data_IF_108529822340
#
_entry.id   IF_108529822340
#
_cell.length_a   1.000
_cell.length_b   1.000
_cell.length_c   1.000
_cell.angle_alpha   90.00
_cell.angle_beta   90.00
_cell.angle_gamma   90.00
#
_symmetry.space_group_name_H-M   'P 1'
#
loop_
_entity.id
_entity.type
_entity.pdbx_description
1 polymer ?
2 polymer ?
3 non-polymer ?
4 non-polymer ?
5 water ?
#
# COMPACT_ATOMS: atom_id res chain seq x y z
N UNK A 1 0.12 0.54 -23.57
CA UNK A 1 0.63 -0.76 -23.03
C UNK A 1 0.18 -0.98 -21.58
N UNK A 2 -0.10 -2.23 -21.21
CA UNK A 2 -0.53 -2.57 -19.86
C UNK A 2 0.60 -2.55 -18.82
N UNK A 3 0.23 -2.38 -17.56
CA UNK A 3 1.21 -2.36 -16.48
C UNK A 3 1.74 -3.77 -16.26
N UNK A 4 0.86 -4.76 -16.45
CA UNK A 4 1.22 -6.17 -16.32
C UNK A 4 1.11 -6.78 -17.70
N UNK A 5 2.26 -7.02 -18.32
CA UNK A 5 2.31 -7.56 -19.68
C UNK A 5 1.85 -9.00 -19.86
N UNK A 6 1.81 -9.77 -18.78
CA UNK A 6 1.36 -11.16 -18.88
C UNK A 6 0.17 -11.43 -17.99
N UNK A 7 -0.81 -12.16 -18.52
CA UNK A 7 -2.01 -12.50 -17.77
C UNK A 7 -1.82 -13.86 -17.09
N UNK A 8 -1.08 -13.83 -15.98
CA UNK A 8 -0.76 -15.01 -15.19
C UNK A 8 -1.97 -15.83 -14.74
N UNK A 9 -1.78 -17.13 -14.66
CA UNK A 9 -2.80 -18.05 -14.15
C UNK A 9 -2.05 -18.65 -12.96
N UNK A 10 -2.73 -18.85 -11.84
CA UNK A 10 -2.04 -19.39 -10.66
C UNK A 10 -1.34 -20.72 -10.91
N UNK A 11 -1.91 -21.55 -11.77
CA UNK A 11 -1.34 -22.85 -12.06
C UNK A 11 -0.22 -22.86 -13.10
N UNK A 12 0.13 -21.69 -13.64
CA UNK A 12 1.22 -21.65 -14.63
C UNK A 12 2.48 -22.21 -13.97
N UNK A 13 3.25 -23.05 -14.70
CA UNK A 13 4.47 -23.64 -14.12
C UNK A 13 5.53 -22.62 -13.71
N UNK A 14 6.20 -22.88 -12.59
CA UNK A 14 7.24 -21.97 -12.10
C UNK A 14 8.39 -21.94 -13.11
N UNK A 15 9.07 -20.81 -13.20
CA UNK A 15 10.19 -20.68 -14.12
C UNK A 15 11.42 -20.11 -13.43
N UNK A 16 11.30 -19.81 -12.14
CA UNK A 16 12.43 -19.29 -11.40
C UNK A 16 12.79 -17.85 -11.71
N UNK A 17 11.96 -17.17 -12.49
CA UNK A 17 12.21 -15.77 -12.84
C UNK A 17 11.05 -14.88 -12.39
N UNK A 18 9.90 -15.00 -13.06
CA UNK A 18 8.75 -14.20 -12.65
C UNK A 18 7.60 -15.04 -12.08
N UNK A 19 7.81 -16.35 -12.04
CA UNK A 19 6.84 -17.27 -11.41
C UNK A 19 7.76 -18.19 -10.63
N UNK A 20 7.77 -18.08 -9.31
CA UNK A 20 8.69 -18.88 -8.52
C UNK A 20 8.32 -19.05 -7.07
N UNK A 21 8.96 -20.01 -6.41
CA UNK A 21 8.76 -20.25 -5.00
C UNK A 21 9.78 -19.36 -4.32
N UNK A 22 9.34 -18.61 -3.32
CA UNK A 22 10.23 -17.69 -2.63
C UNK A 22 10.09 -17.72 -1.12
N UNK A 23 11.03 -17.07 -0.45
CA UNK A 23 11.02 -16.95 1.00
C UNK A 23 11.30 -15.48 1.30
N UNK A 24 10.66 -14.94 2.33
CA UNK A 24 10.86 -13.55 2.69
C UNK A 24 11.70 -13.45 3.98
N UNK A 25 12.47 -12.36 4.12
CA UNK A 25 13.33 -12.14 5.29
C UNK A 25 12.53 -11.77 6.55
N UNK A 26 11.90 -12.78 7.15
CA UNK A 26 11.11 -12.56 8.36
C UNK A 26 11.93 -12.85 9.61
N UNK A 27 13.22 -13.13 9.41
CA UNK A 27 14.11 -13.45 10.53
C UNK A 27 13.64 -14.73 11.21
N UNK A 28 12.84 -15.51 10.49
CA UNK A 28 12.33 -16.76 11.02
C UNK A 28 12.29 -17.82 9.95
N UNK A 29 11.65 -18.95 10.25
CA UNK A 29 11.55 -20.05 9.30
C UNK A 29 10.19 -20.08 8.61
N UNK A 30 10.16 -20.57 7.38
CA UNK A 30 8.93 -20.67 6.61
C UNK A 30 9.18 -21.55 5.39
N UNK A 31 8.11 -22.20 4.92
CA UNK A 31 8.21 -23.03 3.72
C UNK A 31 8.04 -22.05 2.56
N UNK A 32 8.72 -22.30 1.43
CA UNK A 32 8.58 -21.39 0.30
C UNK A 32 7.14 -21.29 -0.24
N UNK A 33 6.77 -20.08 -0.68
CA UNK A 33 5.43 -19.85 -1.22
C UNK A 33 5.52 -19.43 -2.69
N UNK A 34 4.50 -19.79 -3.48
CA UNK A 34 4.50 -19.43 -4.90
C UNK A 34 4.18 -17.95 -5.06
N UNK A 35 5.01 -17.25 -5.83
CA UNK A 35 4.82 -15.81 -6.06
C UNK A 35 4.94 -15.46 -7.54
N UNK A 36 4.41 -14.28 -7.88
CA UNK A 36 4.40 -13.80 -9.27
C UNK A 36 4.91 -12.38 -9.38
N UNK A 37 5.90 -12.17 -10.25
CA UNK A 37 6.45 -10.83 -10.44
C UNK A 37 5.66 -10.21 -11.58
N UNK A 38 4.76 -9.29 -11.24
CA UNK A 38 3.89 -8.66 -12.24
C UNK A 38 4.45 -7.44 -12.96
N UNK A 39 5.52 -6.87 -12.44
CA UNK A 39 6.15 -5.69 -13.03
C UNK A 39 7.52 -5.51 -12.38
N UNK A 40 8.42 -4.77 -13.03
CA UNK A 40 9.74 -4.54 -12.46
C UNK A 40 9.58 -4.07 -11.00
N UNK A 41 10.29 -4.75 -10.07
CA UNK A 41 10.28 -4.42 -8.65
C UNK A 41 8.99 -4.72 -7.86
N UNK A 42 8.00 -5.33 -8.50
CA UNK A 42 6.73 -5.60 -7.81
C UNK A 42 6.27 -7.06 -7.90
N UNK A 43 6.01 -7.66 -6.74
CA UNK A 43 5.56 -9.06 -6.67
C UNK A 43 4.22 -9.22 -5.96
N UNK A 44 3.51 -10.30 -6.30
CA UNK A 44 2.24 -10.62 -5.67
C UNK A 44 2.33 -12.04 -5.12
N UNK A 45 1.96 -12.20 -3.84
CA UNK A 45 1.97 -13.51 -3.16
C UNK A 45 0.52 -13.81 -2.77
N UNK A 46 -0.15 -14.71 -3.50
CA UNK A 46 -1.55 -15.06 -3.21
C UNK A 46 -1.70 -15.99 -1.99
N UNK A 47 -1.24 -15.52 -0.83
CA UNK A 47 -1.34 -16.30 0.41
C UNK A 47 -1.76 -15.36 1.54
N UNK A 48 -2.37 -15.93 2.57
CA UNK A 48 -2.74 -15.15 3.73
C UNK A 48 -1.40 -14.82 4.39
N UNK A 49 -1.24 -13.62 4.92
CA UNK A 49 0.04 -13.25 5.53
C UNK A 49 0.28 -13.74 6.95
N UNK A 50 0.94 -14.90 7.06
CA UNK A 50 1.29 -15.48 8.34
C UNK A 50 2.81 -15.47 8.41
N UNK A 51 3.43 -14.60 7.61
CA UNK A 51 4.88 -14.53 7.52
C UNK A 51 5.59 -13.28 8.06
N UNK A 52 5.07 -12.10 7.72
CA UNK A 52 5.73 -10.87 8.18
C UNK A 52 5.77 -10.69 9.68
N UNK A 53 4.81 -11.29 10.39
CA UNK A 53 4.75 -11.19 11.84
C UNK A 53 4.53 -12.58 12.42
N UNK A 54 5.55 -13.13 13.11
CA UNK A 54 5.45 -14.46 13.72
C UNK A 54 4.31 -14.61 14.72
N UNK A 55 3.98 -13.51 15.38
CA UNK A 55 2.91 -13.52 16.37
C UNK A 55 1.52 -13.44 15.73
N UNK A 56 1.47 -13.45 14.40
CA UNK A 56 0.20 -13.38 13.69
C UNK A 56 0.14 -14.49 12.63
N UNK A 57 0.38 -15.72 13.06
CA UNK A 57 0.36 -16.85 12.15
C UNK A 57 -0.89 -17.72 12.29
N UNK A 58 -1.78 -17.33 13.20
CA UNK A 58 -3.01 -18.08 13.44
C UNK A 58 -4.20 -17.38 12.79
N UNK A 59 -4.81 -18.04 11.80
CA UNK A 59 -5.95 -17.47 11.09
C UNK A 59 -7.28 -17.77 11.78
N UNK A 60 -7.26 -18.66 12.77
CA UNK A 60 -8.47 -19.03 13.49
C UNK A 60 -8.96 -17.88 14.37
N UNK A 61 -10.28 -17.61 14.35
CA UNK A 61 -10.89 -16.55 15.13
C UNK A 61 -11.09 -16.91 16.60
N UNK A 62 -10.75 -15.97 17.51
CA UNK A 62 -10.91 -16.23 18.94
C UNK A 62 -12.40 -16.44 19.25
N UNK A 63 -12.75 -16.67 20.52
CA UNK A 63 -14.16 -16.87 20.85
C UNK A 63 -15.01 -15.67 20.42
N UNK A 64 -16.33 -15.90 20.27
CA UNK A 64 -17.24 -14.85 19.85
C UNK A 64 -17.13 -13.58 20.69
N UNK A 65 -17.17 -13.74 22.01
CA UNK A 65 -17.06 -12.60 22.91
C UNK A 65 -15.59 -12.26 23.14
N UNK A 66 -14.89 -11.92 22.06
CA UNK A 66 -13.47 -11.59 22.12
C UNK A 66 -13.07 -10.84 20.85
N UNK A 67 -13.94 -10.86 19.85
CA UNK A 67 -13.67 -10.21 18.58
C UNK A 67 -13.97 -8.71 18.57
N UNK A 68 -13.12 -7.96 17.87
CA UNK A 68 -13.27 -6.51 17.76
C UNK A 68 -14.47 -6.20 16.85
N UNK A 69 -15.20 -5.12 17.13
CA UNK A 69 -16.36 -4.74 16.33
C UNK A 69 -16.09 -4.71 14.82
N UNK A 70 -15.18 -3.85 14.40
CA UNK A 70 -14.83 -3.75 13.00
C UNK A 70 -13.71 -4.73 12.68
N UNK A 71 -14.11 -5.94 12.28
CA UNK A 71 -13.19 -7.00 11.93
C UNK A 71 -14.01 -8.11 11.27
N UNK A 72 -13.32 -8.99 10.53
CA UNK A 72 -13.99 -10.09 9.86
C UNK A 72 -13.01 -11.25 9.73
N UNK A 73 -13.42 -12.41 10.23
CA UNK A 73 -12.58 -13.59 10.20
C UNK A 73 -13.17 -14.73 9.36
N UNK A 74 -12.29 -15.45 8.66
CA UNK A 74 -12.64 -16.62 7.85
C UNK A 74 -11.32 -17.31 7.54
N UNK A 75 -10.97 -18.27 8.39
CA UNK A 75 -9.72 -19.00 8.27
C UNK A 75 -9.56 -19.73 6.93
N UNK A 76 -10.65 -19.97 6.23
CA UNK A 76 -10.58 -20.70 4.95
C UNK A 76 -10.38 -19.82 3.71
N UNK A 77 -10.56 -18.52 3.84
CA UNK A 77 -10.39 -17.63 2.69
C UNK A 77 -8.96 -17.68 2.14
N UNK A 78 -8.87 -17.81 0.82
CA UNK A 78 -7.60 -17.85 0.11
C UNK A 78 -6.76 -19.08 0.42
N UNK A 79 -7.42 -20.23 0.51
CA UNK A 79 -6.71 -21.48 0.79
C UNK A 79 -6.69 -22.43 -0.41
N UNK A 80 -7.54 -22.18 -1.40
CA UNK A 80 -7.61 -23.05 -2.58
C UNK A 80 -6.98 -22.42 -3.82
N UNK A 81 -6.57 -23.26 -4.77
CA UNK A 81 -5.96 -22.77 -6.00
C UNK A 81 -6.89 -21.88 -6.82
N UNK A 82 -8.19 -22.17 -6.81
CA UNK A 82 -9.14 -21.36 -7.57
C UNK A 82 -9.18 -19.95 -6.97
N UNK A 83 -9.20 -19.86 -5.65
CA UNK A 83 -9.22 -18.57 -4.98
C UNK A 83 -7.96 -17.79 -5.26
N UNK A 84 -6.82 -18.49 -5.25
CA UNK A 84 -5.55 -17.83 -5.49
C UNK A 84 -5.47 -17.30 -6.91
N UNK A 85 -6.05 -18.04 -7.85
CA UNK A 85 -6.07 -17.62 -9.26
C UNK A 85 -6.92 -16.37 -9.38
N UNK A 86 -8.07 -16.35 -8.72
CA UNK A 86 -8.96 -15.19 -8.78
C UNK A 86 -8.34 -13.98 -8.06
N UNK A 87 -7.57 -14.25 -7.02
CA UNK A 87 -6.90 -13.19 -6.25
C UNK A 87 -5.84 -12.52 -7.13
N UNK A 88 -5.05 -13.34 -7.81
CA UNK A 88 -4.00 -12.83 -8.69
C UNK A 88 -4.59 -11.96 -9.81
N UNK A 89 -5.66 -12.46 -10.44
CA UNK A 89 -6.33 -11.75 -11.53
C UNK A 89 -7.00 -10.46 -11.05
N UNK A 90 -7.56 -10.49 -9.84
CA UNK A 90 -8.20 -9.31 -9.29
C UNK A 90 -7.20 -8.21 -8.96
N UNK A 91 -6.09 -8.60 -8.34
CA UNK A 91 -5.05 -7.63 -8.01
C UNK A 91 -4.46 -7.03 -9.29
N UNK A 92 -4.23 -7.88 -10.30
CA UNK A 92 -3.69 -7.43 -11.57
C UNK A 92 -4.63 -6.39 -12.22
N UNK A 93 -5.92 -6.69 -12.21
CA UNK A 93 -6.92 -5.81 -12.80
C UNK A 93 -6.94 -4.46 -12.10
N UNK A 94 -6.77 -4.45 -10.79
CA UNK A 94 -6.78 -3.19 -10.06
C UNK A 94 -5.53 -2.37 -10.39
N UNK A 95 -4.38 -3.03 -10.57
CA UNK A 95 -3.17 -2.30 -10.94
C UNK A 95 -3.40 -1.64 -12.31
N UNK A 96 -4.09 -2.34 -13.21
CA UNK A 96 -4.35 -1.78 -14.54
C UNK A 96 -5.30 -0.59 -14.48
N UNK A 97 -6.32 -0.69 -13.62
CA UNK A 97 -7.27 0.41 -13.47
C UNK A 97 -6.54 1.63 -12.93
N UNK A 98 -5.67 1.42 -11.95
CA UNK A 98 -4.88 2.50 -11.37
C UNK A 98 -3.91 3.10 -12.41
N UNK A 99 -3.22 2.23 -13.13
CA UNK A 99 -2.26 2.66 -14.14
C UNK A 99 -2.91 3.37 -15.33
N UNK A 100 -4.19 3.09 -15.58
CA UNK A 100 -4.90 3.72 -16.69
C UNK A 100 -5.20 5.20 -16.48
N UNK A 101 -4.97 5.68 -15.25
CA UNK A 101 -5.20 7.10 -14.95
C UNK A 101 -3.85 7.81 -14.90
N UNK A 102 -3.82 9.10 -15.22
CA UNK A 102 -2.55 9.81 -15.19
C UNK A 102 -1.95 9.79 -13.79
N UNK A 103 -2.81 10.00 -12.77
CA UNK A 103 -2.34 10.01 -11.39
C UNK A 103 -1.79 8.64 -10.99
N UNK A 104 -2.46 7.57 -11.42
CA UNK A 104 -2.00 6.23 -11.10
C UNK A 104 -0.66 5.92 -11.76
N UNK A 105 -0.49 6.36 -13.00
CA UNK A 105 0.75 6.14 -13.72
C UNK A 105 1.88 6.87 -12.99
N UNK A 106 1.58 8.08 -12.52
CA UNK A 106 2.58 8.87 -11.80
C UNK A 106 2.99 8.18 -10.50
N UNK A 107 2.00 7.75 -9.70
CA UNK A 107 2.29 7.07 -8.43
C UNK A 107 3.09 5.78 -8.62
N UNK A 108 2.67 4.93 -9.54
CA UNK A 108 3.37 3.68 -9.78
C UNK A 108 4.78 3.91 -10.28
N UNK A 109 4.97 4.94 -11.09
CA UNK A 109 6.30 5.26 -11.60
C UNK A 109 7.19 5.65 -10.42
N UNK A 110 6.67 6.47 -9.50
CA UNK A 110 7.43 6.89 -8.32
C UNK A 110 7.79 5.68 -7.45
N UNK A 111 6.87 4.73 -7.35
CA UNK A 111 7.11 3.55 -6.54
C UNK A 111 8.22 2.68 -7.12
N UNK A 112 8.22 2.49 -8.43
CA UNK A 112 9.25 1.67 -9.07
C UNK A 112 10.63 2.30 -8.93
N UNK A 113 10.69 3.63 -9.01
CA UNK A 113 11.96 4.35 -8.88
C UNK A 113 12.44 4.43 -7.43
N UNK A 114 11.54 4.19 -6.49
CA UNK A 114 11.87 4.28 -5.08
C UNK A 114 12.64 3.14 -4.42
N UNK A 115 13.69 2.68 -5.09
CA UNK A 115 14.51 1.59 -4.56
C UNK A 115 15.05 1.89 -3.15
N UNK A 116 14.84 0.97 -2.19
CA UNK A 116 15.34 1.19 -0.83
C UNK A 116 16.84 1.45 -0.85
N UNK A 117 17.28 2.47 -0.12
CA UNK A 117 18.67 2.85 -0.09
C UNK A 117 19.63 1.76 0.41
N UNK A 118 20.81 1.72 -0.19
CA UNK A 118 21.86 0.76 0.17
C UNK A 118 22.65 1.32 1.35
N UNK A 119 22.08 1.23 2.55
CA UNK A 119 22.76 1.73 3.73
C UNK A 119 23.01 0.67 4.78
N UNK A 120 23.28 -0.55 4.34
CA UNK A 120 23.52 -1.64 5.27
C UNK A 120 24.95 -1.83 5.72
N UNK A 121 25.90 -1.21 5.02
CA UNK A 121 27.31 -1.34 5.37
C UNK A 121 27.65 -0.65 6.68
N UNK A 122 28.68 -1.14 7.36
CA UNK A 122 29.11 -0.57 8.63
C UNK A 122 30.28 0.41 8.45
N UNK A 123 30.79 0.47 7.22
CA UNK A 123 31.89 1.37 6.89
C UNK A 123 31.42 2.34 5.81
N UNK A 124 31.49 3.63 6.11
CA UNK A 124 31.05 4.68 5.21
C UNK A 124 31.83 4.84 3.90
N UNK A 125 32.70 3.90 3.57
CA UNK A 125 33.47 4.00 2.34
C UNK A 125 32.96 3.03 1.27
N UNK A 126 31.83 2.40 1.54
CA UNK A 126 31.22 1.45 0.61
C UNK A 126 29.72 1.28 0.84
N UNK A 127 28.98 1.18 -0.25
CA UNK A 127 27.53 1.02 -0.20
C UNK A 127 27.16 -0.46 -0.20
N UNK A 128 26.26 -0.85 0.69
CA UNK A 128 25.81 -2.23 0.78
C UNK A 128 24.30 -2.33 0.98
N UNK A 129 23.68 -3.24 0.23
CA UNK A 129 22.23 -3.43 0.32
C UNK A 129 21.83 -4.00 1.68
N UNK A 130 20.60 -3.72 2.10
CA UNK A 130 20.08 -4.23 3.35
C UNK A 130 19.26 -5.46 2.94
N UNK A 131 19.68 -6.63 3.36
CA UNK A 131 19.00 -7.88 2.99
C UNK A 131 17.50 -7.98 3.23
N UNK A 132 16.97 -7.21 4.19
CA UNK A 132 15.53 -7.27 4.46
C UNK A 132 14.71 -6.57 3.38
N UNK A 133 15.41 -5.97 2.41
CA UNK A 133 14.75 -5.29 1.30
C UNK A 133 14.86 -6.21 0.08
N UNK A 134 15.05 -7.49 0.35
CA UNK A 134 15.17 -8.52 -0.70
C UNK A 134 14.32 -9.73 -0.34
N UNK A 135 14.17 -10.62 -1.31
CA UNK A 135 13.47 -11.88 -1.12
C UNK A 135 14.41 -12.93 -1.69
N UNK A 136 14.24 -14.18 -1.27
CA UNK A 136 15.09 -15.26 -1.77
C UNK A 136 14.28 -16.10 -2.75
N UNK A 137 14.70 -16.07 -4.01
CA UNK A 137 14.02 -16.79 -5.07
C UNK A 137 14.68 -18.13 -5.38
N UNK A 138 13.88 -19.18 -5.43
CA UNK A 138 14.42 -20.50 -5.76
C UNK A 138 14.60 -20.54 -7.27
N UNK A 139 15.84 -20.79 -7.70
CA UNK A 139 16.18 -20.84 -9.13
C UNK A 139 15.87 -22.22 -9.71
N UNK A 140 15.92 -22.36 -11.05
CA UNK A 140 15.64 -23.66 -11.67
C UNK A 140 16.51 -24.80 -11.13
N UNK A 141 17.72 -24.50 -10.68
CA UNK A 141 18.61 -25.52 -10.17
C UNK A 141 18.41 -25.83 -8.69
N UNK A 142 17.39 -25.22 -8.10
CA UNK A 142 17.10 -25.47 -6.70
C UNK A 142 17.79 -24.57 -5.71
N UNK A 143 18.74 -23.76 -6.18
CA UNK A 143 19.46 -22.85 -5.30
C UNK A 143 18.69 -21.54 -5.15
N UNK A 144 19.02 -20.80 -4.10
CA UNK A 144 18.38 -19.52 -3.82
C UNK A 144 19.22 -18.35 -4.32
N UNK A 145 18.56 -17.31 -4.82
CA UNK A 145 19.26 -16.12 -5.26
C UNK A 145 18.53 -14.93 -4.62
N UNK A 146 19.29 -13.94 -4.19
CA UNK A 146 18.73 -12.76 -3.55
C UNK A 146 18.31 -11.72 -4.58
N UNK A 147 17.06 -11.26 -4.47
CA UNK A 147 16.56 -10.24 -5.39
C UNK A 147 15.97 -9.07 -4.64
N UNK A 148 16.40 -7.86 -5.01
CA UNK A 148 15.88 -6.65 -4.38
C UNK A 148 14.51 -6.39 -4.99
N UNK A 149 13.59 -5.84 -4.19
CA UNK A 149 12.26 -5.52 -4.69
C UNK A 149 11.73 -4.35 -3.87
N UNK A 150 10.74 -3.65 -4.40
CA UNK A 150 10.18 -2.49 -3.71
C UNK A 150 8.81 -2.75 -3.08
N UNK A 151 8.02 -3.61 -3.71
CA UNK A 151 6.67 -3.84 -3.24
C UNK A 151 6.16 -5.27 -3.40
N UNK A 152 5.39 -5.71 -2.41
CA UNK A 152 4.80 -7.04 -2.41
C UNK A 152 3.35 -6.89 -1.98
N UNK A 153 2.43 -7.46 -2.75
CA UNK A 153 1.01 -7.42 -2.38
C UNK A 153 0.77 -8.85 -1.88
N UNK A 154 0.27 -8.96 -0.65
CA UNK A 154 0.01 -10.27 -0.05
C UNK A 154 -1.39 -10.27 0.57
N UNK A 155 -1.94 -11.45 0.81
CA UNK A 155 -3.26 -11.53 1.39
C UNK A 155 -3.27 -11.09 2.84
N UNK A 156 -4.45 -10.78 3.40
CA UNK A 156 -4.53 -10.34 4.79
C UNK A 156 -4.19 -11.47 5.77
N UNK A 157 -3.92 -11.07 7.01
CA UNK A 157 -3.62 -12.02 8.07
C UNK A 157 -4.98 -12.50 8.63
N UNK A 158 -5.04 -12.83 9.92
CA UNK A 158 -6.29 -13.32 10.53
C UNK A 158 -7.51 -12.42 10.26
N UNK A 159 -7.38 -11.14 10.59
CA UNK A 159 -8.47 -10.19 10.36
C UNK A 159 -8.43 -9.80 8.89
N UNK A 160 -9.34 -10.37 8.12
CA UNK A 160 -9.41 -10.14 6.67
C UNK A 160 -9.51 -8.69 6.20
N UNK A 161 -10.21 -7.86 6.96
CA UNK A 161 -10.39 -6.48 6.55
C UNK A 161 -9.37 -5.47 7.06
N UNK A 162 -8.34 -5.95 7.76
CA UNK A 162 -7.31 -5.05 8.26
C UNK A 162 -6.22 -4.90 7.20
N UNK A 163 -6.48 -4.10 6.18
CA UNK A 163 -5.50 -3.87 5.11
C UNK A 163 -4.49 -2.86 5.63
N UNK A 164 -3.21 -3.04 5.30
CA UNK A 164 -2.19 -2.11 5.76
C UNK A 164 -0.86 -2.34 5.08
N UNK A 165 0.03 -1.36 5.20
CA UNK A 165 1.35 -1.39 4.63
C UNK A 165 2.32 -1.83 5.75
N UNK A 166 3.07 -2.90 5.51
CA UNK A 166 4.01 -3.41 6.50
C UNK A 166 5.42 -3.53 5.94
N UNK A 167 6.43 -3.45 6.83
CA UNK A 167 7.81 -3.59 6.38
C UNK A 167 8.72 -4.01 7.52
N UNK A 168 9.86 -4.63 7.17
CA UNK A 168 10.80 -5.09 8.18
C UNK A 168 11.68 -3.96 8.65
N UNK A 169 11.80 -3.83 9.97
CA UNK A 169 12.61 -2.77 10.55
C UNK A 169 14.08 -3.12 10.67
N UNK A 170 14.86 -2.13 11.09
CA UNK A 170 16.29 -2.31 11.27
C UNK A 170 16.63 -2.18 12.75
N UNK A 171 17.74 -2.79 13.14
CA UNK A 171 18.20 -2.76 14.52
C UNK A 171 18.42 -1.35 15.05
N UNK A 172 18.90 -0.44 14.19
CA UNK A 172 19.16 0.93 14.61
C UNK A 172 18.48 1.99 13.75
N UNK A 173 18.34 1.70 12.46
CA UNK A 173 17.75 2.66 11.53
C UNK A 173 16.23 2.58 11.42
N UNK A 174 15.60 3.76 11.35
CA UNK A 174 14.15 3.83 11.18
C UNK A 174 13.99 4.06 9.68
N UNK A 175 14.09 2.98 8.92
CA UNK A 175 14.02 3.03 7.46
C UNK A 175 12.85 3.76 6.81
N UNK A 176 11.67 3.72 7.41
CA UNK A 176 10.54 4.42 6.79
C UNK A 176 10.48 5.88 7.19
N UNK A 177 11.39 6.31 8.07
CA UNK A 177 11.38 7.70 8.51
C UNK A 177 12.75 8.38 8.50
N UNK A 178 13.73 7.78 7.82
CA UNK A 178 15.06 8.39 7.76
C UNK A 178 15.51 8.61 6.31
N UNK A 179 14.53 8.60 5.41
CA UNK A 179 14.81 8.81 3.99
C UNK A 179 15.31 7.60 3.22
N UNK A 180 15.72 6.55 3.94
CA UNK A 180 16.25 5.34 3.31
C UNK A 180 15.21 4.54 2.53
N UNK A 181 14.09 4.23 3.19
CA UNK A 181 13.07 3.44 2.54
C UNK A 181 13.30 1.96 2.77
N UNK A 182 12.25 1.16 2.62
CA UNK A 182 12.35 -0.27 2.82
C UNK A 182 11.27 -0.96 1.98
N UNK A 183 11.48 -2.25 1.70
CA UNK A 183 10.49 -3.00 0.92
C UNK A 183 9.15 -3.03 1.66
N UNK A 184 8.09 -2.67 0.94
CA UNK A 184 6.76 -2.63 1.51
C UNK A 184 5.89 -3.84 1.18
N UNK A 185 5.23 -4.36 2.21
CA UNK A 185 4.33 -5.50 2.09
C UNK A 185 2.92 -4.99 2.37
N UNK A 186 2.05 -5.02 1.37
CA UNK A 186 0.68 -4.55 1.56
C UNK A 186 -0.29 -5.71 1.71
N UNK A 187 -0.92 -5.80 2.90
CA UNK A 187 -1.92 -6.82 3.15
C UNK A 187 -3.18 -6.26 2.48
N UNK A 188 -3.73 -7.01 1.53
CA UNK A 188 -4.88 -6.52 0.77
C UNK A 188 -5.65 -7.66 0.09
N UNK A 189 -6.95 -7.44 -0.14
CA UNK A 189 -7.77 -8.42 -0.84
C UNK A 189 -8.74 -7.72 -1.81
N UNK A 190 -8.82 -8.21 -3.05
CA UNK A 190 -9.72 -7.65 -4.07
C UNK A 190 -11.08 -8.36 -4.03
N UNK A 191 -11.21 -9.31 -3.11
CA UNK A 191 -12.40 -10.14 -2.99
C UNK A 191 -13.48 -9.67 -2.03
N UNK A 192 -13.24 -8.52 -1.41
CA UNK A 192 -14.18 -7.92 -0.47
C UNK A 192 -14.10 -6.41 -0.64
N UNK A 193 -15.16 -5.73 -0.24
CA UNK A 193 -15.13 -4.28 -0.23
C UNK A 193 -16.03 -3.81 0.89
N UNK A 194 -16.09 -2.51 1.08
CA UNK A 194 -16.83 -1.93 2.20
C UNK A 194 -17.91 -0.94 1.83
N UNK A 195 -18.93 -0.88 2.66
CA UNK A 195 -20.01 0.04 2.41
C UNK A 195 -19.81 1.36 3.12
N UNK A 196 -20.41 2.40 2.57
CA UNK A 196 -20.34 3.72 3.18
C UNK A 196 -21.67 4.38 2.85
N UNK A 197 -21.97 5.49 3.53
CA UNK A 197 -23.22 6.19 3.30
C UNK A 197 -23.07 7.49 2.53
N UNK A 198 -24.00 7.72 1.61
CA UNK A 198 -24.00 8.91 0.75
C UNK A 198 -24.18 10.25 1.46
N UNK A 199 -24.82 10.24 2.62
CA UNK A 199 -25.00 11.48 3.39
C UNK A 199 -23.89 11.58 4.44
N UNK A 200 -23.21 12.73 4.47
CA UNK A 200 -22.11 12.92 5.42
C UNK A 200 -22.52 12.77 6.88
N UNK A 201 -23.66 13.34 7.25
CA UNK A 201 -24.12 13.25 8.64
C UNK A 201 -24.41 11.81 9.05
N UNK A 202 -24.72 10.96 8.08
CA UNK A 202 -24.99 9.55 8.35
C UNK A 202 -23.68 8.76 8.36
N UNK A 203 -22.83 9.01 7.37
CA UNK A 203 -21.56 8.28 7.27
C UNK A 203 -20.65 8.49 8.48
N UNK A 204 -20.72 9.67 9.08
CA UNK A 204 -19.88 10.00 10.24
C UNK A 204 -20.57 9.73 11.57
N UNK A 205 -21.69 9.01 11.53
CA UNK A 205 -22.45 8.67 12.73
C UNK A 205 -22.39 7.15 12.91
N UNK A 206 -22.01 6.68 14.11
CA UNK A 206 -21.90 5.24 14.39
C UNK A 206 -23.20 4.47 14.54
N UNK A 207 -24.32 5.17 14.60
CA UNK A 207 -25.63 4.52 14.78
C UNK A 207 -26.53 4.48 13.56
N UNK A 208 -26.12 5.12 12.46
CA UNK A 208 -26.95 5.21 11.27
C UNK A 208 -26.38 4.63 9.98
N UNK A 209 -27.27 4.08 9.15
CA UNK A 209 -26.84 3.54 7.87
C UNK A 209 -26.44 2.09 7.85
N UNK A 210 -26.72 1.44 6.72
CA UNK A 210 -26.39 0.03 6.54
C UNK A 210 -25.27 -0.18 5.53
N UNK A 211 -24.86 0.91 4.87
CA UNK A 211 -23.80 0.82 3.88
C UNK A 211 -24.37 0.63 2.47
N UNK A 212 -25.14 1.62 2.01
CA UNK A 212 -25.77 1.56 0.70
C UNK A 212 -24.82 1.52 -0.50
N UNK A 213 -23.76 2.32 -0.45
CA UNK A 213 -22.82 2.35 -1.57
C UNK A 213 -21.55 1.57 -1.25
N UNK A 214 -20.97 0.96 -2.27
CA UNK A 214 -19.77 0.16 -2.09
C UNK A 214 -18.53 0.91 -2.55
N UNK A 215 -17.47 0.84 -1.75
CA UNK A 215 -16.20 1.48 -2.08
C UNK A 215 -15.59 0.73 -3.28
N UNK A 216 -15.04 1.49 -4.24
CA UNK A 216 -14.39 0.85 -5.39
C UNK A 216 -13.04 0.34 -4.85
N UNK A 217 -12.78 -0.97 -4.94
CA UNK A 217 -11.51 -1.52 -4.43
C UNK A 217 -10.23 -0.90 -5.02
N UNK A 218 -10.34 -0.22 -6.16
CA UNK A 218 -9.16 0.41 -6.75
C UNK A 218 -8.72 1.59 -5.89
N UNK A 219 -9.68 2.24 -5.24
CA UNK A 219 -9.36 3.35 -4.35
C UNK A 219 -8.67 2.80 -3.10
N UNK A 220 -9.20 1.71 -2.58
CA UNK A 220 -8.64 1.07 -1.38
C UNK A 220 -7.19 0.66 -1.60
N UNK A 221 -6.90 0.07 -2.76
CA UNK A 221 -5.53 -0.31 -3.05
C UNK A 221 -4.64 0.93 -3.21
N UNK A 222 -5.16 1.94 -3.92
CA UNK A 222 -4.42 3.18 -4.14
C UNK A 222 -4.01 3.80 -2.80
N UNK A 223 -4.91 3.72 -1.82
CA UNK A 223 -4.65 4.27 -0.49
C UNK A 223 -3.39 3.62 0.09
N UNK A 224 -3.31 2.29 0.00
CA UNK A 224 -2.13 1.60 0.54
C UNK A 224 -0.89 1.89 -0.29
N UNK A 225 -1.05 2.06 -1.61
CA UNK A 225 0.08 2.37 -2.48
C UNK A 225 0.66 3.74 -2.13
N UNK A 226 -0.21 4.64 -1.68
CA UNK A 226 0.23 5.99 -1.29
C UNK A 226 1.11 5.87 -0.04
N UNK A 227 0.68 5.06 0.92
CA UNK A 227 1.48 4.83 2.13
C UNK A 227 2.82 4.22 1.70
N UNK A 228 2.78 3.27 0.76
CA UNK A 228 4.00 2.63 0.31
C UNK A 228 4.95 3.66 -0.28
N UNK A 229 4.40 4.62 -1.00
CA UNK A 229 5.21 5.66 -1.59
C UNK A 229 5.93 6.45 -0.52
N UNK A 230 5.23 6.81 0.54
CA UNK A 230 5.85 7.57 1.64
C UNK A 230 6.96 6.74 2.27
N UNK A 231 6.66 5.47 2.53
CA UNK A 231 7.62 4.59 3.19
C UNK A 231 8.84 4.22 2.35
N UNK A 232 8.66 4.10 1.03
CA UNK A 232 9.79 3.77 0.15
C UNK A 232 10.79 4.93 0.06
N UNK A 233 10.29 6.15 0.24
CA UNK A 233 11.15 7.34 0.19
C UNK A 233 11.54 7.78 1.61
N UNK A 234 11.18 6.95 2.59
CA UNK A 234 11.52 7.22 3.98
C UNK A 234 10.99 8.50 4.58
N UNK A 235 9.81 8.93 4.15
CA UNK A 235 9.23 10.15 4.68
C UNK A 235 7.88 9.95 5.38
N UNK A 236 7.64 8.74 5.88
CA UNK A 236 6.38 8.47 6.58
C UNK A 236 6.40 9.22 7.92
N UNK A 237 5.24 9.69 8.36
CA UNK A 237 5.18 10.41 9.63
C UNK A 237 5.07 9.41 10.78
N UNK A 238 5.88 9.62 11.82
CA UNK A 238 5.87 8.74 12.98
C UNK A 238 4.43 8.55 13.45
N UNK A 239 4.00 7.29 13.64
CA UNK A 239 2.63 7.03 14.10
C UNK A 239 2.28 7.64 15.46
N UNK A 240 3.29 8.04 16.22
CA UNK A 240 3.03 8.64 17.53
C UNK A 240 2.53 10.08 17.38
N UNK A 241 2.66 10.63 16.18
CA UNK A 241 2.20 11.99 15.91
C UNK A 241 0.75 11.85 15.45
N UNK A 242 -0.18 12.22 16.31
CA UNK A 242 -1.59 12.08 16.01
C UNK A 242 -2.44 13.31 16.23
N UNK A 243 -3.65 13.27 15.66
CA UNK A 243 -4.61 14.34 15.80
C UNK A 243 -5.65 13.84 16.80
N UNK A 244 -5.79 14.55 17.91
CA UNK A 244 -6.78 14.16 18.91
C UNK A 244 -8.11 14.70 18.37
N UNK A 245 -8.78 13.88 17.58
CA UNK A 245 -10.05 14.26 16.96
C UNK A 245 -11.00 14.98 17.91
N UNK A 246 -11.31 16.23 17.57
CA UNK A 246 -12.22 17.04 18.37
C UNK A 246 -13.26 17.65 17.44
N UNK A 247 -13.49 16.99 16.32
CA UNK A 247 -14.46 17.46 15.32
C UNK A 247 -15.57 16.43 15.11
N UNK A 248 -15.62 15.44 15.99
CA UNK A 248 -16.63 14.39 15.92
C UNK A 248 -16.91 13.94 17.35
N UNK A 249 -18.10 14.28 17.83
CA UNK A 249 -18.52 13.95 19.19
C UNK A 249 -18.35 12.48 19.56
N UNK A 250 -18.60 11.59 18.60
CA UNK A 250 -18.49 10.16 18.84
C UNK A 250 -17.03 9.72 18.96
N UNK A 251 -16.16 10.33 18.17
CA UNK A 251 -14.74 10.01 18.25
C UNK A 251 -14.25 10.51 19.62
N UNK A 252 -14.67 11.72 19.97
CA UNK A 252 -14.28 12.34 21.23
C UNK A 252 -14.62 11.54 22.49
N UNK A 253 -15.82 10.96 22.55
CA UNK A 253 -16.20 10.19 23.72
C UNK A 253 -15.41 8.90 23.83
N UNK A 254 -14.73 8.54 22.74
CA UNK A 254 -13.91 7.32 22.72
C UNK A 254 -12.44 7.68 22.87
N UNK A 255 -12.15 8.98 22.82
CA UNK A 255 -10.77 9.44 22.94
C UNK A 255 -9.90 8.95 21.80
N UNK A 256 -10.51 8.68 20.65
CA UNK A 256 -9.75 8.19 19.51
C UNK A 256 -8.84 9.23 18.87
N UNK A 257 -7.61 8.84 18.62
CA UNK A 257 -6.62 9.71 18.00
C UNK A 257 -6.28 9.10 16.64
N UNK A 258 -6.20 9.92 15.60
CA UNK A 258 -5.87 9.43 14.27
C UNK A 258 -4.50 9.98 13.88
N UNK A 259 -3.63 9.12 13.36
CA UNK A 259 -2.28 9.53 12.98
C UNK A 259 -2.26 10.54 11.84
N UNK A 260 -1.26 11.42 11.86
CA UNK A 260 -1.11 12.42 10.81
C UNK A 260 -0.85 11.71 9.47
N UNK A 261 -0.16 10.58 9.53
CA UNK A 261 0.14 9.81 8.32
C UNK A 261 -1.13 9.41 7.58
N UNK A 262 -2.19 9.06 8.32
CA UNK A 262 -3.45 8.68 7.69
C UNK A 262 -4.18 9.89 7.12
N UNK A 263 -4.19 10.99 7.86
CA UNK A 263 -4.86 12.20 7.39
C UNK A 263 -4.20 12.72 6.12
N UNK A 264 -2.87 12.66 6.07
CA UNK A 264 -2.12 13.11 4.91
C UNK A 264 -2.47 12.25 3.70
N UNK A 265 -2.53 10.94 3.92
CA UNK A 265 -2.82 9.98 2.87
C UNK A 265 -4.22 10.15 2.29
N UNK A 266 -5.20 10.45 3.14
CA UNK A 266 -6.54 10.65 2.61
C UNK A 266 -6.56 11.94 1.79
N UNK A 267 -5.93 12.98 2.34
CA UNK A 267 -5.88 14.27 1.66
C UNK A 267 -7.12 15.12 1.87
N UNK A 268 -7.47 15.92 0.87
CA UNK A 268 -8.64 16.77 0.96
C UNK A 268 -8.63 17.62 2.23
N UNK A 269 -9.78 17.77 2.86
CA UNK A 269 -9.88 18.58 4.07
C UNK A 269 -9.19 17.90 5.26
N UNK A 270 -9.09 16.57 5.23
CA UNK A 270 -8.44 15.82 6.30
C UNK A 270 -7.01 16.29 6.53
N UNK A 271 -6.29 16.53 5.43
CA UNK A 271 -4.90 16.95 5.50
C UNK A 271 -4.72 18.28 6.21
N UNK A 272 -5.78 19.10 6.25
CA UNK A 272 -5.71 20.40 6.90
C UNK A 272 -5.66 20.36 8.42
N UNK A 273 -5.91 19.19 9.02
CA UNK A 273 -5.85 19.08 10.47
C UNK A 273 -4.41 19.15 10.94
N UNK A 274 -3.48 18.99 10.00
CA UNK A 274 -2.04 19.08 10.28
C UNK A 274 -1.70 20.55 10.07
N UNK A 275 -1.45 21.28 11.15
CA UNK A 275 -1.13 22.71 11.04
C UNK A 275 0.15 23.03 10.29
N UNK A 276 0.26 24.29 9.86
CA UNK A 276 1.41 24.78 9.11
C UNK A 276 2.76 24.57 9.80
N UNK A 277 2.82 24.88 11.10
CA UNK A 277 4.07 24.74 11.86
C UNK A 277 4.57 23.30 11.91
N UNK A 278 3.67 22.35 12.16
CA UNK A 278 4.07 20.95 12.21
C UNK A 278 4.42 20.48 10.81
N UNK A 279 3.71 21.02 9.82
CA UNK A 279 3.95 20.67 8.43
C UNK A 279 5.37 21.08 8.06
N UNK A 280 5.78 22.27 8.48
CA UNK A 280 7.13 22.77 8.19
C UNK A 280 8.16 21.95 8.95
N UNK A 281 7.82 21.55 10.18
CA UNK A 281 8.71 20.75 11.01
C UNK A 281 9.11 19.46 10.29
N UNK A 282 8.09 18.75 9.80
CA UNK A 282 8.34 17.50 9.10
C UNK A 282 9.12 17.70 7.80
N UNK A 283 8.75 18.73 7.04
CA UNK A 283 9.42 18.99 5.78
C UNK A 283 10.92 19.22 5.97
N UNK A 284 11.28 20.03 6.96
CA UNK A 284 12.68 20.30 7.24
C UNK A 284 13.39 19.06 7.74
N UNK A 285 12.69 18.28 8.58
CA UNK A 285 13.23 17.06 9.14
C UNK A 285 13.66 16.09 8.03
N UNK A 286 12.78 15.89 7.06
CA UNK A 286 13.11 14.97 5.97
C UNK A 286 14.11 15.55 4.98
N UNK A 287 14.18 16.88 4.94
CA UNK A 287 15.15 17.55 4.08
C UNK A 287 16.52 17.19 4.65
N UNK A 288 16.64 17.26 5.97
CA UNK A 288 17.90 16.93 6.65
C UNK A 288 18.27 15.47 6.43
N UNK A 289 17.26 14.61 6.32
CA UNK A 289 17.51 13.18 6.10
C UNK A 289 18.06 12.94 4.71
N UNK A 290 17.52 13.65 3.71
CA UNK A 290 17.98 13.51 2.34
C UNK A 290 19.41 14.04 2.25
N UNK A 291 19.72 15.01 3.11
CA UNK A 291 21.06 15.60 3.16
C UNK A 291 22.05 14.56 3.68
N UNK A 292 21.68 13.87 4.75
CA UNK A 292 22.55 12.84 5.33
C UNK A 292 22.82 11.74 4.33
N UNK A 293 21.83 11.44 3.48
CA UNK A 293 21.99 10.41 2.47
C UNK A 293 22.98 10.90 1.41
N UNK A 294 22.99 12.21 1.19
CA UNK A 294 23.90 12.80 0.21
C UNK A 294 25.32 12.72 0.73
N UNK A 295 25.48 12.99 2.03
CA UNK A 295 26.79 12.96 2.68
C UNK A 295 27.34 11.54 2.71
N UNK A 296 26.47 10.58 2.98
CA UNK A 296 26.86 9.17 3.03
C UNK A 296 27.29 8.71 1.65
N UNK A 297 26.60 9.18 0.62
CA UNK A 297 26.91 8.82 -0.76
C UNK A 297 28.27 9.37 -1.19
N UNK A 298 28.64 10.54 -0.66
CA UNK A 298 29.92 11.14 -1.01
C UNK A 298 31.07 10.37 -0.38
N UNK A 299 30.94 9.98 0.88
CA UNK A 299 31.98 9.24 1.57
C UNK A 299 32.19 7.86 0.95
N UNK A 300 31.20 7.38 0.20
CA UNK A 300 31.28 6.08 -0.44
C UNK A 300 32.35 6.04 -1.51
N UNK A 301 33.16 4.99 -1.49
CA UNK A 301 34.24 4.81 -2.47
C UNK A 301 34.07 3.54 -3.30
N UNK A 302 33.63 2.47 -2.65
CA UNK A 302 33.43 1.19 -3.32
C UNK A 302 32.00 0.68 -3.16
N UNK A 303 31.72 -0.44 -3.83
CA UNK A 303 30.41 -1.05 -3.77
C UNK A 303 30.54 -2.52 -3.38
N UNK A 304 29.58 -3.03 -2.62
CA UNK A 304 29.61 -4.42 -2.19
C UNK A 304 28.77 -5.27 -3.14
N UNK A 305 29.35 -6.37 -3.60
CA UNK A 305 28.64 -7.25 -4.52
C UNK A 305 29.06 -6.99 -5.96
N UNK A 306 28.53 -7.77 -6.88
CA UNK A 306 28.87 -7.61 -8.29
C UNK A 306 27.62 -7.58 -9.17
N UNK A 307 26.47 -7.35 -8.55
CA UNK A 307 25.21 -7.29 -9.28
C UNK A 307 25.13 -6.02 -10.12
N UNK A 308 25.57 -4.91 -9.53
CA UNK A 308 25.55 -3.61 -10.22
C UNK A 308 26.83 -2.86 -9.90
N UNK A 309 27.16 -1.87 -10.73
CA UNK A 309 28.36 -1.07 -10.53
C UNK A 309 28.07 0.11 -9.61
N UNK A 310 29.09 0.58 -8.91
CA UNK A 310 28.94 1.72 -8.00
C UNK A 310 28.36 2.90 -8.79
N UNK A 311 28.93 3.12 -9.97
CA UNK A 311 28.48 4.21 -10.85
C UNK A 311 26.99 4.08 -11.10
N UNK A 312 26.53 2.85 -11.32
CA UNK A 312 25.13 2.61 -11.58
C UNK A 312 24.27 2.95 -10.37
N UNK A 313 24.65 2.42 -9.21
CA UNK A 313 23.89 2.66 -7.98
C UNK A 313 23.91 4.12 -7.54
N UNK A 314 25.09 4.74 -7.55
CA UNK A 314 25.17 6.14 -7.14
C UNK A 314 24.24 6.97 -8.00
N UNK A 315 24.07 6.55 -9.25
CA UNK A 315 23.19 7.24 -10.19
C UNK A 315 21.73 6.88 -9.99
N UNK A 316 21.47 5.64 -9.57
CA UNK A 316 20.10 5.18 -9.33
C UNK A 316 19.47 5.99 -8.20
N UNK A 317 20.29 6.30 -7.20
CA UNK A 317 19.81 7.07 -6.05
C UNK A 317 19.81 8.56 -6.34
N UNK A 318 20.55 8.97 -7.37
CA UNK A 318 20.59 10.38 -7.74
C UNK A 318 19.25 10.67 -8.40
N UNK A 319 18.73 9.66 -9.10
CA UNK A 319 17.45 9.77 -9.79
C UNK A 319 16.27 9.62 -8.82
N UNK A 320 16.45 8.77 -7.81
CA UNK A 320 15.38 8.54 -6.83
C UNK A 320 15.14 9.78 -6.00
N UNK A 321 16.23 10.31 -5.44
CA UNK A 321 16.16 11.49 -4.58
C UNK A 321 16.32 12.80 -5.35
N UNK A 322 16.48 12.70 -6.66
CA UNK A 322 16.64 13.88 -7.52
C UNK A 322 17.70 14.84 -7.00
N UNK A 323 18.85 14.28 -6.62
CA UNK A 323 19.95 15.07 -6.10
C UNK A 323 20.67 15.82 -7.21
N UNK A 324 21.53 16.75 -6.81
CA UNK A 324 22.31 17.54 -7.75
C UNK A 324 23.77 17.11 -7.60
N UNK A 325 24.55 17.33 -8.66
CA UNK A 325 25.96 16.96 -8.64
C UNK A 325 26.83 18.09 -9.20
N UNK A 326 27.83 18.50 -8.43
CA UNK A 326 28.72 19.57 -8.86
C UNK A 326 29.86 19.07 -9.73
N UNK A 327 30.75 19.98 -10.12
CA UNK A 327 31.89 19.64 -10.98
C UNK A 327 32.70 18.48 -10.43
N UNK A 328 33.05 18.55 -9.15
CA UNK A 328 33.82 17.49 -8.51
C UNK A 328 33.07 16.16 -8.47
N UNK A 329 31.75 16.23 -8.63
CA UNK A 329 30.94 15.03 -8.62
C UNK A 329 30.21 14.81 -7.29
N UNK A 330 30.43 15.72 -6.35
CA UNK A 330 29.80 15.64 -5.04
C UNK A 330 28.29 15.84 -5.16
N UNK A 331 27.54 15.11 -4.34
CA UNK A 331 26.08 15.20 -4.36
C UNK A 331 25.55 16.21 -3.34
N UNK A 332 24.41 16.82 -3.67
CA UNK A 332 23.77 17.79 -2.79
C UNK A 332 22.26 17.78 -3.02
N UNK A 333 21.51 18.19 -2.00
CA UNK A 333 20.06 18.25 -2.10
C UNK A 333 19.65 19.67 -2.46
N UNK A 334 18.82 19.81 -3.49
CA UNK A 334 18.34 21.11 -3.95
C UNK A 334 16.98 21.37 -3.28
N UNK A 335 16.81 22.56 -2.70
CA UNK A 335 15.55 22.88 -2.03
C UNK A 335 14.32 22.78 -2.92
N UNK A 336 14.37 23.40 -4.09
CA UNK A 336 13.24 23.39 -5.01
C UNK A 336 12.86 21.97 -5.43
N UNK A 337 13.86 21.17 -5.75
CA UNK A 337 13.64 19.80 -6.18
C UNK A 337 13.13 18.93 -5.02
N UNK A 338 13.65 19.17 -3.82
CA UNK A 338 13.19 18.40 -2.67
C UNK A 338 11.73 18.73 -2.39
N UNK A 339 11.42 20.02 -2.33
CA UNK A 339 10.05 20.44 -2.06
C UNK A 339 9.07 19.90 -3.11
N UNK A 340 9.49 19.88 -4.36
CA UNK A 340 8.63 19.37 -5.44
C UNK A 340 8.35 17.88 -5.28
N UNK A 341 9.39 17.11 -4.97
CA UNK A 341 9.24 15.66 -4.80
C UNK A 341 8.42 15.35 -3.56
N UNK A 342 8.76 16.02 -2.46
CA UNK A 342 8.06 15.81 -1.19
C UNK A 342 6.57 16.11 -1.38
N UNK A 343 6.26 17.21 -2.06
CA UNK A 343 4.88 17.63 -2.32
C UNK A 343 4.15 16.63 -3.22
N UNK A 344 4.85 16.11 -4.22
CA UNK A 344 4.25 15.13 -5.13
C UNK A 344 3.82 13.89 -4.34
N UNK A 345 4.72 13.36 -3.53
CA UNK A 345 4.46 12.16 -2.74
C UNK A 345 3.43 12.34 -1.61
N UNK A 346 3.33 13.55 -1.08
CA UNK A 346 2.43 13.78 0.05
C UNK A 346 1.12 14.52 -0.23
N UNK A 347 1.10 15.35 -1.27
CA UNK A 347 -0.08 16.14 -1.60
C UNK A 347 -0.76 15.77 -2.91
N UNK A 348 0.02 15.34 -3.89
CA UNK A 348 -0.57 14.98 -5.17
C UNK A 348 -1.14 13.57 -5.10
N UNK A 349 -0.39 12.64 -4.51
CA UNK A 349 -0.87 11.26 -4.38
C UNK A 349 -1.69 11.13 -3.09
N UNK A 350 -3.02 11.29 -3.22
CA UNK A 350 -3.91 11.16 -2.06
C UNK A 350 -5.16 10.40 -2.46
N UNK A 351 -5.85 9.84 -1.48
CA UNK A 351 -7.08 9.10 -1.75
C UNK A 351 -8.10 10.00 -2.44
N UNK A 352 -8.26 11.21 -1.91
CA UNK A 352 -9.24 12.13 -2.47
C UNK A 352 -9.00 12.43 -3.95
N UNK A 353 -7.73 12.59 -4.35
CA UNK A 353 -7.45 12.84 -5.76
C UNK A 353 -7.73 11.63 -6.64
N UNK A 354 -7.51 10.42 -6.13
CA UNK A 354 -7.79 9.23 -6.93
C UNK A 354 -9.29 9.10 -7.19
N UNK A 355 -10.09 9.53 -6.23
CA UNK A 355 -11.54 9.48 -6.38
C UNK A 355 -11.94 10.33 -7.58
N UNK A 356 -11.29 11.48 -7.72
CA UNK A 356 -11.58 12.38 -8.84
C UNK A 356 -11.23 11.71 -10.18
N UNK A 357 -10.10 11.00 -10.22
CA UNK A 357 -9.71 10.34 -11.46
C UNK A 357 -10.58 9.14 -11.83
N UNK A 358 -11.00 8.38 -10.83
CA UNK A 358 -11.84 7.22 -11.09
C UNK A 358 -13.32 7.56 -11.32
N UNK A 359 -13.71 8.79 -10.97
CA UNK A 359 -15.10 9.23 -11.13
C UNK A 359 -16.04 8.30 -10.38
N UNK A 360 -15.72 8.04 -9.11
CA UNK A 360 -16.55 7.18 -8.28
C UNK A 360 -17.01 7.91 -7.03
N UNK A 361 -17.97 7.31 -6.32
CA UNK A 361 -18.46 7.87 -5.06
C UNK A 361 -17.55 7.21 -4.02
N UNK A 362 -17.24 7.92 -2.93
CA UNK A 362 -16.32 7.40 -1.93
C UNK A 362 -16.56 8.15 -0.62
N UNK A 363 -16.03 7.65 0.48
CA UNK A 363 -16.16 8.35 1.76
C UNK A 363 -15.54 9.73 1.54
N UNK A 364 -16.09 10.74 2.22
CA UNK A 364 -15.63 12.11 2.09
C UNK A 364 -14.53 12.46 3.09
N UNK A 365 -14.35 11.59 4.08
CA UNK A 365 -13.35 11.79 5.12
C UNK A 365 -12.93 10.45 5.71
N UNK A 366 -11.75 10.41 6.31
CA UNK A 366 -11.23 9.21 6.95
C UNK A 366 -11.86 9.14 8.35
N UNK A 367 -12.36 10.28 8.82
CA UNK A 367 -12.97 10.35 10.15
C UNK A 367 -14.45 9.99 10.14
N UNK A 368 -14.76 8.77 9.72
CA UNK A 368 -16.14 8.33 9.66
C UNK A 368 -16.26 6.99 10.38
N UNK A 369 -17.36 6.27 10.15
CA UNK A 369 -17.59 4.97 10.76
C UNK A 369 -17.91 3.92 9.71
N UNK A 370 -17.28 2.75 9.83
CA UNK A 370 -17.54 1.66 8.89
C UNK A 370 -18.99 1.21 9.01
N UNK A 371 -19.55 0.72 7.90
CA UNK A 371 -20.94 0.28 7.88
C UNK A 371 -21.11 -1.21 7.65
N UNK A 372 -20.37 -1.75 6.69
CA UNK A 372 -20.49 -3.17 6.38
C UNK A 372 -19.39 -3.68 5.44
N UNK A 373 -19.25 -5.00 5.39
CA UNK A 373 -18.28 -5.63 4.50
C UNK A 373 -19.07 -6.53 3.55
N UNK A 374 -18.73 -6.46 2.27
CA UNK A 374 -19.37 -7.24 1.21
C UNK A 374 -18.40 -8.15 0.49
N UNK A 375 -18.89 -9.29 0.02
CA UNK A 375 -18.08 -10.19 -0.78
C UNK A 375 -18.36 -9.74 -2.21
N UNK A 376 -17.33 -9.70 -3.06
CA UNK A 376 -17.49 -9.28 -4.45
C UNK A 376 -16.62 -10.14 -5.37
N UNK A 377 -16.76 -9.93 -6.67
CA UNK A 377 -15.93 -10.65 -7.65
C UNK A 377 -15.75 -9.72 -8.85
N UNK A 378 -14.62 -9.04 -8.88
CA UNK A 378 -14.35 -8.08 -9.94
C UNK A 378 -13.69 -8.65 -11.19
N UNK A 379 -13.39 -9.94 -11.20
CA UNK A 379 -12.72 -10.54 -12.34
C UNK A 379 -13.55 -10.59 -13.62
N UNK A 380 -14.83 -11.00 -13.54
CA UNK A 380 -15.64 -11.05 -14.77
C UNK A 380 -15.89 -9.64 -15.31
N UNK A 381 -15.68 -9.44 -16.61
CA UNK A 381 -15.88 -8.13 -17.21
C UNK A 381 -17.32 -7.66 -17.14
N UNK A 382 -18.26 -8.58 -17.01
CA UNK A 382 -19.66 -8.22 -16.91
C UNK A 382 -19.94 -7.61 -15.54
N UNK A 383 -18.98 -7.75 -14.62
CA UNK A 383 -19.12 -7.22 -13.26
C UNK A 383 -18.33 -5.94 -13.00
N UNK A 384 -17.12 -5.89 -13.54
CA UNK A 384 -16.22 -4.77 -13.27
C UNK A 384 -15.18 -4.68 -14.38
N UNK A 385 -14.81 -3.45 -14.75
CA UNK A 385 -13.80 -3.27 -15.79
C UNK A 385 -12.72 -2.29 -15.39
N UNK A 386 -11.59 -2.39 -16.08
CA UNK A 386 -10.46 -1.50 -15.85
C UNK A 386 -10.87 -0.04 -16.03
N UNK A 387 -11.69 0.20 -17.04
CA UNK A 387 -12.12 1.56 -17.38
C UNK A 387 -13.27 2.17 -16.58
N UNK A 388 -14.25 1.36 -16.18
CA UNK A 388 -15.39 1.88 -15.44
C UNK A 388 -15.63 1.33 -14.05
N UNK A 389 -14.80 0.40 -13.60
CA UNK A 389 -15.06 -0.18 -12.29
C UNK A 389 -16.43 -0.84 -12.36
N UNK A 390 -17.29 -0.60 -11.37
CA UNK A 390 -18.64 -1.18 -11.34
C UNK A 390 -19.65 -0.43 -12.20
N UNK A 391 -19.37 0.84 -12.49
CA UNK A 391 -20.29 1.68 -13.24
C UNK A 391 -20.14 1.52 -14.76
N UNK A 392 -20.49 0.33 -15.24
CA UNK A 392 -20.37 -0.03 -16.66
C UNK A 392 -21.08 0.88 -17.65
N UNK A 393 -20.32 1.42 -18.60
CA UNK A 393 -20.87 2.30 -19.61
C UNK A 393 -21.89 1.58 -20.49
N UNK A 394 -22.83 2.35 -21.03
CA UNK A 394 -23.87 1.82 -21.90
C UNK A 394 -24.75 0.75 -21.26
N UNK A 395 -24.96 0.88 -19.96
CA UNK A 395 -25.82 -0.03 -19.20
C UNK A 395 -26.54 0.84 -18.18
N UNK A 396 -27.45 0.25 -17.43
CA UNK A 396 -28.20 0.99 -16.41
C UNK A 396 -27.31 1.36 -15.23
N UNK A 397 -26.10 0.81 -15.20
CA UNK A 397 -25.16 1.07 -14.11
C UNK A 397 -24.18 2.20 -14.43
N UNK A 398 -24.27 2.75 -15.64
CA UNK A 398 -23.37 3.82 -16.05
C UNK A 398 -23.50 5.14 -15.30
N UNK A 399 -24.72 5.59 -15.09
CA UNK A 399 -24.94 6.87 -14.42
C UNK A 399 -25.23 6.83 -12.93
N UNK A 400 -25.03 7.98 -12.29
CA UNK A 400 -25.30 8.15 -10.87
C UNK A 400 -24.65 7.12 -9.95
N UNK A 401 -23.51 6.59 -10.36
CA UNK A 401 -22.79 5.59 -9.56
C UNK A 401 -23.69 4.38 -9.28
N UNK A 402 -24.59 4.08 -10.21
CA UNK A 402 -25.51 2.95 -10.03
C UNK A 402 -24.80 1.61 -9.82
N UNK A 403 -23.60 1.48 -10.38
CA UNK A 403 -22.85 0.24 -10.22
C UNK A 403 -22.36 0.04 -8.79
N UNK A 404 -22.14 1.14 -8.08
CA UNK A 404 -21.68 1.09 -6.71
C UNK A 404 -22.86 1.05 -5.74
N UNK A 405 -24.06 1.26 -6.27
CA UNK A 405 -25.28 1.24 -5.47
C UNK A 405 -25.61 -0.24 -5.22
N UNK A 406 -25.37 -0.72 -4.01
CA UNK A 406 -25.60 -2.13 -3.70
C UNK A 406 -27.06 -2.55 -3.76
N UNK A 407 -27.96 -1.58 -3.78
CA UNK A 407 -29.37 -1.87 -3.85
C UNK A 407 -29.82 -2.05 -5.30
N UNK A 408 -29.22 -1.29 -6.21
CA UNK A 408 -29.54 -1.39 -7.63
C UNK A 408 -28.77 -2.55 -8.27
N UNK A 409 -27.46 -2.58 -8.02
CA UNK A 409 -26.57 -3.61 -8.54
C UNK A 409 -26.37 -4.68 -7.48
N UNK A 410 -27.47 -5.17 -6.92
CA UNK A 410 -27.41 -6.16 -5.85
C UNK A 410 -26.77 -7.50 -6.16
N UNK A 411 -26.75 -7.89 -7.43
CA UNK A 411 -26.16 -9.17 -7.81
C UNK A 411 -24.64 -9.20 -7.66
N UNK A 412 -24.03 -8.03 -7.51
CA UNK A 412 -22.58 -7.93 -7.37
C UNK A 412 -22.09 -7.81 -5.93
N UNK A 413 -23.00 -7.84 -4.97
CA UNK A 413 -22.62 -7.69 -3.58
C UNK A 413 -23.37 -8.61 -2.62
N UNK A 414 -22.64 -9.27 -1.74
CA UNK A 414 -23.24 -10.13 -0.73
C UNK A 414 -22.76 -9.59 0.61
N UNK A 415 -23.67 -9.04 1.41
CA UNK A 415 -23.27 -8.47 2.71
C UNK A 415 -22.92 -9.58 3.69
N UNK A 416 -21.72 -9.49 4.25
CA UNK A 416 -21.26 -10.51 5.19
C UNK A 416 -21.40 -10.11 6.65
N UNK A 417 -21.30 -8.81 6.93
CA UNK A 417 -21.40 -8.32 8.30
C UNK A 417 -21.76 -6.85 8.35
N UNK A 418 -22.58 -6.49 9.33
CA UNK A 418 -22.99 -5.11 9.56
C UNK A 418 -22.19 -4.61 10.76
N UNK A 419 -21.73 -3.37 10.70
CA UNK A 419 -20.95 -2.79 11.79
C UNK A 419 -21.75 -1.75 12.56
N UNK A 420 -22.73 -1.14 11.90
CA UNK A 420 -23.53 -0.10 12.53
C UNK A 420 -24.28 -0.56 13.78
N UNK A 421 -24.20 0.25 14.83
CA UNK A 421 -24.86 -0.06 16.07
C UNK A 421 -24.07 -0.94 17.01
N UNK A 422 -22.91 -1.41 16.55
CA UNK A 422 -22.07 -2.28 17.35
C UNK A 422 -20.92 -1.55 18.05
N UNK A 423 -20.68 -0.30 17.67
CA UNK A 423 -19.60 0.47 18.27
C UNK A 423 -19.91 0.79 19.73
N UNK B 1 -3.26 2.15 6.17
CA UNK B 1 -4.29 1.39 6.93
C UNK B 1 -5.67 1.81 6.44
N UNK B 2 -6.46 0.83 6.02
CA UNK B 2 -7.80 1.07 5.48
C UNK B 2 -8.66 2.02 6.31
N UNK B 3 -8.63 1.85 7.63
CA UNK B 3 -9.43 2.70 8.50
C UNK B 3 -8.99 2.64 9.95
N UNK B 4 -9.58 3.50 10.77
CA UNK B 4 -9.29 3.53 12.18
C UNK B 4 -10.02 2.36 12.81
N UNK B 5 -9.99 2.25 14.13
CA UNK B 5 -10.68 1.16 14.79
C UNK B 5 -12.20 1.26 14.59
N UNK B 6 -12.65 2.38 14.02
CA UNK B 6 -14.07 2.60 13.75
C UNK B 6 -14.51 2.16 12.38
#
# INVERSE_FOLDING_TARGET
>A
MPFVNKQFNYKDPVNGVDIAYIKIPNAGQMQPVKAFKIHNKIWVIPERDTFTNPEEGDLNPPPEAKQVPVSYYDSTYLSTDNEKDNYLKGVTKLFERIYSTDLGRMLLTSIVRGIPFWGGSTIDTELKVIDTNCINVIQPDGSYRSEELNLVIIGPSADIIQFECKSFGHEVLNLTRNGYGSTQYIRFSPDFTFGFEESLEVDTNPLLGAGKFATDPAVTLAHELIHAGHRLYGIAINPNRVFKVNTNAYYEMSGLEVSFEELRTFGGHDAKFIDSLQENEFRLYYYNKFKDIASTLNKAKSIVGTTASLQYMKNVFKEKYLLSEDTSGKFSVDKLKFDKLYKMLTEIYTEDNFVKFFKVLNRKTYLNFDKAVFKINIVPKVNYTIYDGFNLRNTNLAANFNGQNTEINNMNFTKLKNFTGLFEHHHHHH
>B
RRATKMX
#
